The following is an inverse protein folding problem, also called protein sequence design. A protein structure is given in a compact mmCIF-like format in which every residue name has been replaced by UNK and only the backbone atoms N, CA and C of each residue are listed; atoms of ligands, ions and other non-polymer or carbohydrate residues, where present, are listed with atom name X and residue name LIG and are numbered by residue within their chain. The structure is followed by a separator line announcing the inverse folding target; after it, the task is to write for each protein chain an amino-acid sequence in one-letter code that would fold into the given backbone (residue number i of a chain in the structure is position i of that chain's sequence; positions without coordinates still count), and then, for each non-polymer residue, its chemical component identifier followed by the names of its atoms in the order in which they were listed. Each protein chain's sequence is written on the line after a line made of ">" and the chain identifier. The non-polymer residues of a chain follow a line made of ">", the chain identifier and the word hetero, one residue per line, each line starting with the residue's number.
data_IF_850224346989
#
_entry.id   IF_850224346989
#
_cell.length_a   1.000
_cell.length_b   1.000
_cell.length_c   1.000
_cell.angle_alpha   90.00
_cell.angle_beta   90.00
_cell.angle_gamma   90.00
#
_symmetry.space_group_name_H-M   'P 1'
#
loop_
_entity.id
_entity.type
_entity.pdbx_description
1 polymer ?
#
# COMPACT_ATOMS: atom_id res chain seq x y z
N UNK A 1 -6.99 -24.61 -9.46
CA UNK A 1 -7.91 -23.89 -9.96
C UNK A 1 -8.65 -23.41 -8.86
N UNK A 2 -9.78 -24.59 -8.66
CA UNK A 2 -11.18 -24.41 -7.84
C UNK A 2 -10.78 -24.18 -6.59
N UNK A 3 -9.63 -24.77 -5.80
CA UNK A 3 -8.98 -24.71 -4.42
C UNK A 3 -8.81 -23.57 -4.23
N UNK A 4 -7.52 -22.68 -5.16
CA UNK A 4 -7.18 -21.90 -5.02
C UNK A 4 -7.40 -20.55 -5.24
N UNK A 5 -9.07 -20.29 -5.41
CA UNK A 5 -9.94 -19.25 -5.69
C UNK A 5 -10.50 -19.32 -4.68
N UNK A 6 -10.67 -20.56 -3.64
CA UNK A 6 -11.17 -20.46 -2.16
C UNK A 6 -10.65 -20.25 -1.37
N UNK A 7 -9.28 -20.27 -1.53
CA UNK A 7 -7.81 -19.98 -0.12
C UNK A 7 -8.01 -18.35 -0.47
N UNK A 8 -7.85 -17.83 -2.01
CA UNK A 8 -7.96 -16.28 -2.05
C UNK A 8 -8.89 -15.81 -1.35
N UNK A 9 -9.88 -16.17 -1.30
CA UNK A 9 -11.08 -16.19 -1.01
C UNK A 9 -11.12 -15.47 0.73
N UNK A 10 -10.97 -16.70 1.48
CA UNK A 10 -10.58 -16.63 2.84
C UNK A 10 -9.71 -15.61 3.25
N UNK A 11 -8.10 -15.50 2.22
CA UNK A 11 -7.08 -14.78 2.87
C UNK A 11 -7.92 -13.10 2.31
N UNK A 12 -8.83 -12.53 1.39
CA UNK A 12 -9.06 -11.57 1.53
C UNK A 12 -10.06 -11.27 2.41
N UNK A 13 -10.80 -12.29 3.18
CA UNK A 13 -11.99 -12.19 3.94
C UNK A 13 -11.11 -11.76 5.48
N UNK A 14 -9.90 -12.41 5.05
CA UNK A 14 -9.69 -12.35 6.79
C UNK A 14 -8.45 -11.28 6.66
N UNK A 15 -8.27 -10.92 5.77
CA UNK A 15 -7.14 -9.18 5.74
C UNK A 15 -7.30 -8.13 6.70
N UNK A 16 -8.77 -7.56 5.88
CA UNK A 16 -9.41 -6.61 7.02
C UNK A 16 -9.51 -6.65 8.75
N UNK A 17 -9.77 -8.01 9.59
CA UNK A 17 -9.33 -8.11 10.25
C UNK A 17 -8.16 -7.27 11.27
N UNK A 18 -7.13 -7.15 10.72
CA UNK A 18 -5.91 -6.13 10.93
C UNK A 18 -6.13 -4.87 11.79
N UNK A 19 -7.50 -4.52 10.35
CA UNK A 19 -7.81 -3.10 10.89
C UNK A 19 -8.34 -2.85 12.98
N UNK A 20 -8.97 -4.34 13.46
CA UNK A 20 -9.49 -3.65 14.26
C UNK A 20 -7.84 -4.01 15.60
N UNK A 21 -6.79 -4.57 14.89
CA UNK A 21 -5.62 -4.43 16.11
C UNK A 21 -5.15 -3.01 16.21
N UNK A 22 -4.87 -2.50 17.88
CA UNK A 22 -4.12 -1.55 18.48
C UNK A 22 -3.08 -1.15 17.90
N UNK A 23 -2.72 -0.13 17.53
CA UNK A 23 -1.70 0.95 16.82
C UNK A 23 -1.18 0.36 15.34
N UNK A 24 -0.50 1.68 15.13
CA UNK A 24 -0.33 1.80 13.32
C UNK A 24 0.09 0.26 12.97
N UNK A 25 -0.44 -0.38 11.59
CA UNK A 25 0.33 -1.18 10.92
C UNK A 25 1.66 -1.57 11.11
N UNK A 26 2.04 -2.97 11.19
CA UNK A 26 3.17 -3.09 10.67
C UNK A 26 4.41 -2.70 9.47
N UNK A 27 5.57 -1.76 9.75
CA UNK A 27 5.59 -1.05 8.85
C UNK A 27 5.02 0.38 8.31
N UNK A 28 4.39 0.88 8.95
CA UNK A 28 3.39 2.19 8.49
C UNK A 28 4.12 2.94 9.92
N UNK A 29 4.78 2.50 10.59
CA UNK A 29 5.10 3.50 11.54
C UNK A 29 5.83 4.87 11.32
N UNK A 30 5.30 6.03 11.73
CA UNK A 30 5.72 7.48 11.80
C UNK A 30 7.08 7.64 12.49
N UNK A 31 7.87 8.36 11.72
CA UNK A 31 8.90 9.21 12.76
C UNK A 31 8.84 9.51 14.28
N UNK A 32 7.44 9.86 14.40
CA UNK A 32 7.04 10.16 15.79
C UNK A 32 6.85 8.78 16.92
N UNK A 33 6.84 7.86 16.40
CA UNK A 33 5.90 6.60 16.95
C UNK A 33 7.29 6.14 17.20
N UNK A 34 8.17 5.96 16.32
CA UNK A 34 9.12 5.26 16.36
C UNK A 34 10.08 5.66 17.42
N UNK A 35 10.47 7.36 17.87
CA UNK A 35 10.99 8.26 18.75
C UNK A 35 10.39 7.69 19.98
N UNK A 36 8.87 7.52 20.20
CA UNK A 36 8.38 7.12 21.25
C UNK A 36 8.82 5.35 21.67
N UNK A 37 8.81 4.67 20.68
CA UNK A 37 9.03 3.41 21.29
C UNK A 37 10.39 2.88 21.23
N UNK A 38 11.66 3.85 20.42
CA UNK A 38 12.79 3.49 21.08
C UNK A 38 13.56 4.37 21.23
N UNK A 39 12.95 5.89 21.58
CA UNK A 39 13.72 6.64 22.31
C UNK A 39 14.43 7.84 21.17
N UNK A 40 14.69 7.30 20.21
CA UNK A 40 15.48 8.53 19.09
C UNK A 40 14.78 7.95 17.54
N UNK A 41 15.16 9.07 16.24
CA UNK A 41 14.50 8.52 15.36
C UNK A 41 16.25 8.35 14.63
N UNK A 42 15.83 7.54 13.80
CA UNK A 42 16.99 6.75 13.42
C UNK A 42 17.55 7.62 12.24
N UNK A 43 18.72 7.51 11.75
CA UNK A 43 19.21 8.92 10.39
C UNK A 43 18.66 8.93 9.03
N UNK A 44 18.38 7.22 8.72
CA UNK A 44 18.05 7.18 7.11
C UNK A 44 16.31 7.50 7.30
N UNK A 45 15.68 7.24 8.60
CA UNK A 45 14.13 7.26 8.65
C UNK A 45 14.01 9.29 8.28
N UNK A 46 14.84 9.59 9.11
CA UNK A 46 14.51 10.96 8.73
C UNK A 46 14.68 11.75 7.71
N UNK A 47 15.79 11.58 6.89
CA UNK A 47 16.63 11.38 5.80
C UNK A 47 15.50 11.40 4.63
N UNK A 48 14.70 9.94 4.73
CA UNK A 48 13.78 10.10 3.49
C UNK A 48 12.26 9.97 3.82
N UNK A 49 11.86 10.70 5.53
CA UNK A 49 11.01 11.74 5.63
C UNK A 49 10.44 12.81 4.81
N UNK A 50 11.47 13.42 4.76
CA UNK A 50 11.85 14.72 3.98
C UNK A 50 12.16 14.73 2.76
N UNK A 51 12.21 13.35 2.13
CA UNK A 51 12.84 13.23 0.77
C UNK A 51 11.73 13.10 0.01
N UNK A 52 11.06 11.70 0.70
CA UNK A 52 10.04 10.80 -0.28
C UNK A 52 8.65 11.08 0.21
N UNK A 53 7.91 11.59 -0.31
CA UNK A 53 6.36 11.99 -0.17
C UNK A 53 5.63 11.11 -0.68
N UNK A 54 4.73 10.80 0.12
CA UNK A 54 3.96 9.65 -0.53
C UNK A 54 2.95 10.63 -1.28
N UNK A 55 1.85 10.14 -2.40
CA UNK A 55 1.04 10.55 -3.40
C UNK A 55 -0.41 10.69 -2.57
N UNK A 56 -0.48 9.99 -2.03
CA UNK A 56 -1.99 10.18 -1.20
C UNK A 56 -1.41 9.43 0.45
N UNK A 57 -1.28 10.51 1.16
CA UNK A 57 -0.63 10.62 2.57
C UNK A 57 -2.23 9.52 3.46
N UNK A 58 -1.73 8.41 4.35
CA UNK A 58 -2.51 8.04 5.14
C UNK A 58 -3.89 7.53 4.72
N UNK A 59 -3.61 6.84 3.17
CA UNK A 59 -4.63 6.52 2.13
C UNK A 59 -5.88 7.53 2.15
N UNK A 60 -5.81 9.02 2.17
CA UNK A 60 -6.94 9.65 1.82
C UNK A 60 -6.61 10.57 0.64
N UNK A 61 -7.83 11.46 0.70
CA UNK A 61 -8.09 12.27 -0.35
C UNK A 61 -7.89 13.56 -0.12
N UNK A 62 -7.51 14.46 -0.37
CA UNK A 62 -7.16 16.02 -0.37
C UNK A 62 -9.05 16.36 -0.18
N UNK A 63 -9.38 17.19 1.36
CA UNK A 63 -10.85 17.53 1.47
C UNK A 63 -11.65 16.15 1.37
N UNK A 64 -11.39 14.97 1.66
CA UNK A 64 -12.21 13.36 2.25
C UNK A 64 -12.01 13.03 2.95
N UNK A 65 -11.88 13.96 4.40
CA UNK A 65 -11.82 14.41 5.76
C UNK A 65 -12.83 14.50 6.46
N UNK A 66 -14.33 14.81 6.21
CA UNK A 66 -15.36 15.45 6.90
C UNK A 66 -15.96 14.38 8.20
N UNK A 67 -16.36 12.93 7.46
CA UNK A 67 -17.23 12.13 7.71
C UNK A 67 -16.56 10.92 7.79
N UNK A 68 -17.24 9.89 8.01
CA UNK A 68 -17.14 8.37 8.40
C UNK A 68 -16.96 7.70 6.88
N UNK A 69 -18.39 8.03 6.25
CA UNK A 69 -18.18 7.90 4.33
C UNK A 69 -17.28 8.42 3.76
N UNK A 70 -16.87 9.73 3.74
CA UNK A 70 -15.88 10.29 2.72
C UNK A 70 -14.62 10.29 2.94
N UNK A 71 -14.21 9.56 4.13
CA UNK A 71 -12.74 9.18 5.04
C UNK A 71 -12.80 7.55 4.20
N UNK A 72 -14.35 6.99 4.14
CA UNK A 72 -14.16 5.19 3.32
C UNK A 72 -14.15 5.01 1.81
N UNK A 73 -14.73 6.58 1.74
CA UNK A 73 -14.58 6.74 -0.24
C UNK A 73 -13.19 6.81 -0.57
N UNK A 74 -12.73 7.89 0.49
CA UNK A 74 -11.22 8.30 -0.26
C UNK A 74 -10.09 7.16 0.10
N UNK A 75 -10.27 6.03 0.87
CA UNK A 75 -9.05 5.01 1.78
C UNK A 75 -9.90 4.19 0.01
N UNK A 76 -10.59 3.63 -0.32
CA UNK A 76 -11.25 2.88 -1.63
C UNK A 76 -10.51 3.78 -2.75
N UNK A 77 -10.59 4.90 -3.10
CA UNK A 77 -10.33 5.69 -4.13
C UNK A 77 -8.60 5.19 -4.05
N UNK A 78 -7.98 5.23 -2.99
CA UNK A 78 -6.26 5.45 -2.68
C UNK A 78 -5.95 4.06 -3.35
N UNK A 79 -6.84 2.71 -2.74
CA UNK A 79 -6.38 2.11 -3.31
C UNK A 79 -6.46 1.42 -4.49
N UNK A 80 -7.64 2.14 -5.68
CA UNK A 80 -7.90 2.04 -6.94
C UNK A 80 -6.64 2.25 -7.50
N UNK A 81 -5.77 3.66 -6.98
CA UNK A 81 -5.12 4.89 -7.68
C UNK A 81 -3.82 3.68 -7.38
N UNK A 82 -3.57 3.13 -6.38
CA UNK A 82 -2.54 2.45 -6.09
C UNK A 82 -2.04 1.08 -6.94
N UNK A 83 -3.49 0.56 -7.37
CA UNK A 83 -3.46 -0.67 -8.24
C UNK A 83 -3.49 -0.15 -9.52
N UNK A 84 -3.91 0.57 -9.86
CA UNK A 84 -4.06 1.32 -11.02
C UNK A 84 -2.33 1.77 -11.43
N UNK A 85 -1.55 2.58 -10.59
CA UNK A 85 -0.44 2.66 -10.42
C UNK A 85 0.58 1.49 -10.86
N UNK A 86 0.31 0.43 -10.12
CA UNK A 86 1.03 -1.18 -10.16
C UNK A 86 0.77 -1.57 -11.66
N UNK A 87 -0.72 -2.01 -12.07
CA UNK A 87 -1.04 -2.10 -12.93
C UNK A 87 0.16 -1.87 -14.62
N UNK A 88 -0.28 -0.03 -14.69
CA UNK A 88 1.07 0.45 -15.13
C UNK A 88 2.10 0.34 -15.49
N UNK A 89 2.76 0.21 -14.16
CA UNK A 89 4.12 0.28 -13.79
C UNK A 89 4.55 -1.68 -14.58
N UNK A 90 3.64 -2.75 -14.01
CA UNK A 90 3.89 -3.90 -14.61
C UNK A 90 3.62 -4.01 -15.95
N UNK A 91 2.70 -3.12 -16.72
CA UNK A 91 2.49 -2.74 -18.23
C UNK A 91 3.73 -2.44 -19.04
N UNK A 92 4.53 -1.49 -18.16
CA UNK A 92 5.40 -1.13 -19.00
C UNK A 92 6.41 -1.95 -18.63
N UNK A 93 7.06 -2.73 -17.42
CA UNK A 93 7.89 -3.47 -17.49
C UNK A 93 7.60 -4.53 -18.25
N UNK A 94 6.45 -5.01 -18.05
CA UNK A 94 6.56 -6.54 -19.47
C UNK A 94 6.56 -5.76 -20.56
N UNK A 95 6.43 -4.86 -21.14
CA UNK A 95 6.44 -4.37 -22.61
C UNK A 95 7.94 -4.00 -22.94
N UNK A 96 8.92 -3.54 -21.92
CA UNK A 96 10.28 -3.43 -22.07
C UNK A 96 11.28 -4.80 -21.56
N UNK A 97 10.63 -5.62 -20.80
CA UNK A 97 11.96 -6.85 -20.58
C UNK A 97 11.19 -8.12 -21.08
N UNK A 98 9.88 -7.41 -21.90
CA UNK A 98 9.32 -8.99 -22.61
C UNK A 98 10.07 -8.83 -23.99
N UNK A 99 11.05 -9.03 -24.55
CA UNK A 99 11.60 -9.82 -25.60
C UNK A 99 12.75 -10.68 -25.29
N UNK A 100 12.74 -11.64 -24.59
CA UNK A 100 13.40 -12.83 -24.70
C UNK A 100 12.26 -13.83 -23.78
N UNK A 101 12.02 -14.75 -25.13
CA UNK A 101 12.50 -15.74 -26.17
C UNK A 101 11.28 -16.37 -27.38
N UNK A 102 12.02 -16.36 -28.21
CA UNK A 102 11.16 -16.59 -29.45
C UNK A 102 11.87 -18.14 -29.56
N UNK A 103 11.21 -19.26 -29.38
CA UNK A 103 11.11 -20.56 -30.47
C UNK A 103 12.75 -20.91 -30.57
N UNK A 104 12.54 -22.43 -30.42
CA UNK A 104 13.35 -23.42 -30.51
C UNK A 104 12.38 -24.62 -29.85
N UNK A 105 11.78 -24.69 -31.26
CA UNK A 105 11.59 -25.98 -32.17
C UNK A 105 11.10 -26.97 -31.25
#
# INVERSE_FOLDING_TARGET
>A
MKKLFIIAAIIILLTPIGLLAPGSAWGEWGIDEIKSMVGYVPSGMKHFSDTVKALLPDYSIPSFDKNFLQLSIGYILSAVVGIGIIMVVFFVLSKTMGKSEEKNE
#
